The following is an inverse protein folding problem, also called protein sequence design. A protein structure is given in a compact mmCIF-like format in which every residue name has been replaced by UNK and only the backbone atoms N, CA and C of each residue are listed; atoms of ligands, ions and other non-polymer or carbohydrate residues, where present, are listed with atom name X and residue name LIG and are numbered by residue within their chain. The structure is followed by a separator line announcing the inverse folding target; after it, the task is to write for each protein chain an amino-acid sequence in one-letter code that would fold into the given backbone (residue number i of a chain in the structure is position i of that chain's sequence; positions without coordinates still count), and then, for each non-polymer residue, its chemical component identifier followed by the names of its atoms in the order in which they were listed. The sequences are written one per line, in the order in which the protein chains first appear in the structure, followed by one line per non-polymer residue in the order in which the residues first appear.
data_IF_887848318160
#
_entry.id   IF_887848318160
#
_cell.length_a   1.000
_cell.length_b   1.000
_cell.length_c   1.000
_cell.angle_alpha   90.00
_cell.angle_beta   90.00
_cell.angle_gamma   90.00
#
_symmetry.space_group_name_H-M   'P 1'
#
loop_
_entity.id
_entity.type
_entity.pdbx_description
1 polymer ?
#
# COMPACT_ATOMS: atom_id res chain seq x y z
N UNK A 1 -0.92 16.00 -4.66
CA UNK A 1 -1.12 17.00 -3.40
C UNK A 1 -2.82 16.26 -3.41
N UNK A 2 -2.94 16.00 -1.77
CA UNK A 2 -3.95 15.17 -1.02
C UNK A 2 -4.00 16.24 0.05
N UNK A 3 -5.57 16.66 -0.01
CA UNK A 3 -5.94 18.14 1.03
C UNK A 3 -6.76 17.65 2.04
N UNK A 4 -6.85 17.87 3.14
CA UNK A 4 -7.90 17.45 4.35
C UNK A 4 -7.69 16.33 4.18
N UNK A 5 -6.22 15.40 4.59
CA UNK A 5 -5.77 14.60 5.51
C UNK A 5 -5.98 14.38 6.54
N UNK A 6 -6.24 13.49 7.35
CA UNK A 6 -6.47 13.28 8.52
C UNK A 6 -5.22 12.73 9.27
N UNK A 7 -4.11 13.11 10.29
CA UNK A 7 -2.80 13.17 10.65
C UNK A 7 -2.55 13.23 11.69
N UNK A 8 -3.51 12.07 12.79
CA UNK A 8 -3.06 11.33 13.64
C UNK A 8 -1.99 10.26 13.51
N UNK A 9 -1.12 10.58 14.75
CA UNK A 9 0.06 10.03 14.68
C UNK A 9 -0.11 8.37 15.18
N UNK A 10 -1.00 8.10 15.52
CA UNK A 10 -1.59 6.67 15.65
C UNK A 10 -1.63 5.84 14.22
N UNK A 11 -2.10 6.62 13.25
CA UNK A 11 -2.03 6.14 11.19
C UNK A 11 -1.30 6.52 10.38
N UNK A 12 -0.23 7.38 11.03
CA UNK A 12 0.85 8.20 9.94
C UNK A 12 1.89 6.90 9.72
N UNK A 13 2.11 5.73 9.99
CA UNK A 13 3.13 5.11 9.59
C UNK A 13 3.60 4.43 8.43
N UNK A 14 3.10 4.69 7.28
CA UNK A 14 2.68 4.72 5.88
C UNK A 14 3.55 5.57 5.68
N UNK A 15 3.62 7.24 5.90
CA UNK A 15 4.29 8.35 5.72
C UNK A 15 5.46 8.23 6.40
N UNK A 16 5.74 7.45 7.55
CA UNK A 16 7.06 7.43 7.78
C UNK A 16 7.99 6.69 6.60
N UNK A 17 7.55 5.17 6.65
CA UNK A 17 7.79 4.36 5.69
C UNK A 17 8.62 4.77 4.55
N UNK A 18 7.17 5.31 4.28
CA UNK A 18 7.72 5.95 2.52
C UNK A 18 8.81 6.75 2.64
N UNK A 19 8.92 7.71 3.32
CA UNK A 19 9.79 8.84 3.83
C UNK A 19 11.64 8.02 3.75
N UNK A 20 11.46 7.11 4.85
CA UNK A 20 12.44 6.17 4.63
C UNK A 20 12.89 4.68 3.86
N UNK A 21 12.28 5.40 2.79
CA UNK A 21 11.93 4.54 1.15
C UNK A 21 12.78 5.95 0.22
N UNK A 22 12.82 6.51 0.97
CA UNK A 22 13.18 8.30 0.24
C UNK A 22 12.39 9.24 -0.82
N UNK A 23 10.52 8.64 -0.54
CA UNK A 23 9.84 9.24 -0.88
C UNK A 23 9.84 10.81 -0.69
N UNK A 24 9.91 11.72 -1.09
CA UNK A 24 9.27 13.34 -0.64
C UNK A 24 8.33 13.55 -0.01
N UNK A 25 7.89 13.44 1.37
CA UNK A 25 6.47 13.31 1.52
C UNK A 25 6.20 14.58 2.85
N UNK A 26 6.05 15.66 2.51
CA UNK A 26 5.40 17.08 3.08
C UNK A 26 4.18 17.17 3.55
N UNK A 27 3.90 17.85 5.01
CA UNK A 27 2.71 18.35 5.36
C UNK A 27 3.30 19.94 5.53
N UNK A 28 1.92 20.05 4.77
CA UNK A 28 1.40 21.66 4.40
C UNK A 28 0.19 22.03 5.37
N UNK A 29 -0.37 22.87 5.52
CA UNK A 29 -1.31 23.89 6.77
C UNK A 29 -1.89 22.88 7.78
N UNK A 30 -1.20 22.52 8.41
CA UNK A 30 -1.51 21.52 10.10
C UNK A 30 -2.07 22.26 10.50
N UNK A 31 -3.37 21.72 10.63
CA UNK A 31 -4.17 22.33 11.35
C UNK A 31 -5.34 21.54 12.82
N UNK A 32 -5.36 21.97 13.85
CA UNK A 32 -6.72 21.04 14.38
C UNK A 32 -7.90 20.91 14.39
N UNK A 33 -8.50 19.71 13.66
CA UNK A 33 -10.02 19.92 13.50
C UNK A 33 -11.13 18.90 14.38
N UNK A 34 -11.71 19.63 14.92
CA UNK A 34 -12.61 18.52 16.05
C UNK A 34 -11.53 17.81 16.78
N UNK A 35 -9.92 18.40 17.13
CA UNK A 35 -9.66 17.54 17.96
C UNK A 35 -8.43 16.75 17.70
N UNK A 36 -8.49 16.72 15.76
CA UNK A 36 -7.78 15.69 15.37
C UNK A 36 -6.63 16.79 14.56
N UNK A 37 -5.79 15.86 14.17
CA UNK A 37 -4.63 17.07 13.26
C UNK A 37 -5.23 16.37 11.71
N UNK A 38 -5.34 17.82 11.07
CA UNK A 38 -5.46 17.65 9.68
C UNK A 38 -5.00 18.90 8.77
N UNK A 39 -4.18 17.80 7.91
CA UNK A 39 -3.48 18.69 6.85
C UNK A 39 -3.20 18.59 5.28
N UNK A 40 -2.15 19.18 4.80
CA UNK A 40 -1.94 18.85 2.99
C UNK A 40 -0.84 17.74 2.72
N UNK A 41 -0.95 16.80 2.05
CA UNK A 41 -0.02 16.52 2.42
C UNK A 41 0.44 16.16 0.30
N UNK A 42 2.02 17.11 0.50
CA UNK A 42 2.45 16.62 -0.70
C UNK A 42 3.74 15.49 -1.25
N UNK A 43 3.18 14.71 -2.26
CA UNK A 43 3.70 13.50 -2.39
C UNK A 43 4.51 13.64 -4.17
N UNK A 44 5.90 13.58 -3.70
CA UNK A 44 6.48 13.44 -4.71
C UNK A 44 7.55 12.10 -5.07
N UNK A 45 7.00 11.50 -6.21
CA UNK A 45 7.83 10.41 -6.44
C UNK A 45 8.92 10.52 -6.85
N UNK A 46 9.99 9.55 -6.28
CA UNK A 46 11.36 8.96 -6.43
C UNK A 46 11.69 7.92 -6.41
N UNK A 47 13.03 7.55 -6.91
CA UNK A 47 13.12 5.90 -6.96
C UNK A 47 13.27 5.30 -5.44
N UNK A 48 12.31 4.80 -5.23
CA UNK A 48 12.00 4.06 -3.75
C UNK A 48 13.56 2.89 -3.45
N UNK A 49 13.85 2.90 -2.16
CA UNK A 49 14.56 1.88 -1.57
C UNK A 49 13.90 0.72 -0.45
N UNK A 50 14.32 -0.78 -0.54
CA UNK A 50 13.74 -0.71 0.12
C UNK A 50 14.48 -0.86 1.55
N UNK A 51 13.16 -1.07 2.62
CA UNK A 51 13.55 -0.55 3.98
C UNK A 51 12.84 -2.12 4.99
N UNK A 52 13.60 -2.20 5.88
CA UNK A 52 13.11 -3.08 7.31
C UNK A 52 11.65 -2.33 7.93
N UNK A 53 10.94 -2.71 8.44
CA UNK A 53 9.18 -2.19 8.91
C UNK A 53 8.57 -3.55 10.16
N UNK A 54 8.51 -3.00 11.54
CA UNK A 54 8.62 -4.17 12.55
C UNK A 54 8.10 -3.11 13.70
N UNK A 55 7.85 -4.09 14.96
CA UNK A 55 7.87 -3.85 16.06
C UNK A 55 6.81 -2.63 16.38
N UNK A 56 6.82 -1.54 16.94
CA UNK A 56 5.96 -0.74 16.87
C UNK A 56 5.22 0.41 16.02
N UNK A 57 6.28 0.07 15.25
CA UNK A 57 4.88 1.02 13.61
C UNK A 57 4.18 0.21 13.28
N UNK A 58 4.42 -1.26 12.87
CA UNK A 58 2.84 -1.89 12.51
C UNK A 58 1.55 -1.55 12.60
N UNK A 59 1.45 -1.09 14.20
CA UNK A 59 -0.26 -1.35 14.75
C UNK A 59 -0.26 0.44 14.03
N UNK A 60 0.73 1.35 13.66
CA UNK A 60 0.30 2.58 13.07
C UNK A 60 0.17 2.31 11.53
N UNK A 61 0.10 1.33 10.82
CA UNK A 61 0.49 0.97 9.53
C UNK A 61 -0.17 -0.18 9.02
N UNK A 62 -0.59 -0.94 9.95
CA UNK A 62 -1.20 -2.77 9.90
C UNK A 62 -2.28 -2.47 8.21
N UNK A 63 -2.90 -1.70 8.37
CA UNK A 63 -4.33 -1.73 7.28
C UNK A 63 -3.53 -1.18 5.65
N UNK A 64 -2.41 -0.41 5.80
CA UNK A 64 -1.57 -0.04 4.70
C UNK A 64 -0.22 -0.87 4.44
N UNK A 65 -0.25 -1.90 4.44
CA UNK A 65 0.55 -2.64 4.12
C UNK A 65 0.15 -3.11 3.18
N UNK A 66 -1.15 -3.58 2.78
CA UNK A 66 -1.18 -4.04 1.04
C UNK A 66 -0.59 -2.53 0.11
N UNK A 67 -0.48 -1.50 0.66
CA UNK A 67 -0.56 -0.43 -0.64
C UNK A 67 1.25 -0.04 -0.13
N UNK A 68 2.22 -0.76 0.94
CA UNK A 68 3.47 -0.34 1.34
C UNK A 68 4.12 -1.44 0.26
N UNK A 69 3.37 -3.12 0.27
CA UNK A 69 3.83 -3.98 -0.56
C UNK A 69 4.16 -3.57 -1.98
N UNK A 70 3.16 -3.03 -2.97
CA UNK A 70 2.80 -1.93 -4.08
C UNK A 70 4.10 -1.16 -3.95
N UNK A 71 4.68 -0.31 -3.11
CA UNK A 71 5.40 0.64 -3.19
C UNK A 71 7.14 -0.90 -3.26
N UNK A 72 6.92 -1.88 -2.70
CA UNK A 72 7.85 -2.22 -2.42
C UNK A 72 8.35 -3.40 -3.66
N UNK A 73 7.03 -3.65 -4.01
CA UNK A 73 7.68 -4.10 -5.65
C UNK A 73 7.76 -3.25 -6.85
N UNK A 74 7.82 -1.97 -6.81
CA UNK A 74 8.62 -1.37 -7.63
C UNK A 74 10.47 -0.59 -6.95
N UNK A 75 10.48 -0.62 -5.73
CA UNK A 75 11.59 -0.07 -4.80
C UNK A 75 12.93 -0.86 -5.44
N UNK A 76 14.24 0.07 -5.42
CA UNK A 76 15.00 -1.23 -4.65
C UNK A 76 15.34 -1.71 -4.08
N UNK A 77 16.05 -2.63 -4.00
CA UNK A 77 16.40 -3.70 -3.16
C UNK A 77 15.00 -4.50 -2.69
N UNK A 78 15.38 -4.84 -1.13
CA UNK A 78 14.50 -5.81 -0.73
C UNK A 78 13.70 -5.09 0.89
N UNK A 79 12.36 -5.30 0.80
CA UNK A 79 11.24 -4.74 2.01
C UNK A 79 11.32 -6.03 2.60
N UNK A 80 11.57 -5.60 3.71
CA UNK A 80 11.15 -6.87 4.69
C UNK A 80 10.22 -6.20 5.86
N UNK A 81 8.96 -6.95 5.72
CA UNK A 81 8.24 -6.56 7.19
C UNK A 81 8.07 -7.58 7.91
N UNK A 82 7.97 -7.29 9.14
CA UNK A 82 7.86 -8.35 10.54
C UNK A 82 6.73 -7.87 11.63
N UNK A 83 6.56 -8.87 12.69
CA UNK A 83 5.86 -8.24 13.62
C UNK A 83 4.63 -7.99 13.32
N UNK A 84 4.05 -8.56 12.03
CA UNK A 84 2.31 -8.24 11.62
C UNK A 84 1.42 -9.54 11.57
N UNK A 85 1.73 -9.94 12.84
CA UNK A 85 0.94 -11.75 12.76
C UNK A 85 -0.35 -11.21 12.40
N UNK A 86 -0.34 -10.11 12.95
CA UNK A 86 -2.46 -10.17 13.08
C UNK A 86 -3.11 -9.71 11.82
N UNK A 87 -2.27 -9.48 10.61
CA UNK A 87 -2.68 -9.65 9.72
C UNK A 87 -3.13 -11.22 9.08
N UNK A 88 -2.89 -11.88 9.60
CA UNK A 88 -3.24 -13.31 9.33
C UNK A 88 -4.60 -13.77 8.97
N UNK A 89 -5.36 -12.45 10.72
CA UNK A 89 -6.74 -12.79 11.23
C UNK A 89 -7.19 -11.07 10.87
N UNK A 90 -7.29 -10.76 9.46
CA UNK A 90 -8.17 -9.44 9.03
C UNK A 90 -9.02 -10.26 8.05
N UNK A 91 -9.34 -9.66 7.33
CA UNK A 91 -10.59 -10.07 6.56
C UNK A 91 -10.26 -11.14 5.34
N UNK A 92 -9.01 -11.17 5.08
CA UNK A 92 -8.43 -12.03 4.56
C UNK A 92 -6.87 -12.69 5.02
N UNK A 93 -6.20 -13.87 4.69
CA UNK A 93 -4.97 -13.89 5.62
C UNK A 93 -4.08 -12.80 4.53
N UNK A 94 -4.10 -11.64 4.87
CA UNK A 94 -3.52 -10.70 3.91
C UNK A 94 -2.22 -11.00 4.03
N UNK A 95 -0.90 -11.38 5.02
CA UNK A 95 0.54 -12.15 4.23
C UNK A 95 -0.10 -12.67 3.39
N UNK A 96 -0.66 -13.77 3.39
CA UNK A 96 -0.31 -14.76 2.05
C UNK A 96 -0.95 -14.57 0.99
N UNK A 97 -2.24 -13.59 1.60
CA UNK A 97 -2.88 -13.06 -0.14
C UNK A 97 -1.91 -12.19 -0.84
N UNK A 98 -1.13 -11.17 -0.35
CA UNK A 98 -0.60 -9.92 -0.68
C UNK A 98 0.88 -10.68 -1.59
N UNK A 99 1.28 -11.62 -0.72
CA UNK A 99 2.43 -12.24 -1.87
C UNK A 99 2.11 -13.04 -2.63
N UNK A 100 0.83 -13.63 -2.54
CA UNK A 100 0.77 -14.49 -3.86
C UNK A 100 0.28 -13.65 -4.79
N UNK A 101 -0.12 -12.34 -5.05
CA UNK A 101 -0.99 -11.20 -5.71
C UNK A 101 0.22 -10.82 -6.57
N UNK A 102 1.53 -10.33 -5.44
CA UNK A 102 2.77 -10.17 -6.22
C UNK A 102 3.57 -10.45 -7.05
N UNK A 103 3.68 -12.17 -6.55
CA UNK A 103 4.16 -13.46 -7.47
C UNK A 103 2.91 -13.22 -8.80
N UNK A 104 2.13 -13.45 -8.88
CA UNK A 104 0.97 -13.32 -9.92
C UNK A 104 0.95 -12.21 -10.64
N UNK A 105 1.58 -10.92 -10.48
CA UNK A 105 2.43 -10.10 -11.31
C UNK A 105 3.70 -9.76 -11.66
N UNK A 106 3.89 -10.95 -10.91
CA UNK A 106 5.89 -11.29 -11.71
C UNK A 106 6.74 -10.20 -11.01
N UNK A 107 6.45 -10.58 -9.10
CA UNK A 107 7.06 -9.59 -8.52
C UNK A 107 7.57 -11.07 -8.00
N UNK A 108 8.65 -11.31 -7.03
CA UNK A 108 9.65 -11.76 -6.27
C UNK A 108 9.20 -11.16 -4.84
N UNK A 109 8.85 -12.14 -4.38
CA UNK A 109 8.10 -12.00 -2.80
C UNK A 109 8.11 -13.65 -2.11
N UNK A 110 7.98 -13.51 -0.62
CA UNK A 110 8.03 -14.45 0.41
C UNK A 110 7.16 -14.00 1.38
N UNK A 111 6.51 -14.85 1.73
CA UNK A 111 5.65 -15.22 2.72
C UNK A 111 6.80 -15.12 4.37
N UNK A 112 6.47 -15.13 5.39
CA UNK A 112 7.08 -15.54 6.34
C UNK A 112 5.95 -15.83 7.84
N UNK A 113 6.37 -16.39 8.61
CA UNK A 113 5.32 -16.68 9.41
C UNK A 113 4.02 -14.89 10.50
N UNK A 114 5.14 -13.82 10.61
CA UNK A 114 4.59 -12.70 11.21
C UNK A 114 4.96 -11.38 9.95
N UNK A 115 4.98 -11.87 8.88
CA UNK A 115 4.96 -10.96 7.49
C UNK A 115 5.25 -11.53 6.26
N UNK A 116 6.31 -10.43 5.44
CA UNK A 116 7.13 -11.09 4.31
C UNK A 116 8.00 -10.28 3.73
N UNK A 117 8.28 -10.81 2.74
CA UNK A 117 9.97 -10.30 2.06
C UNK A 117 9.52 -9.74 0.56
N UNK A 118 9.64 -8.86 0.08
CA UNK A 118 9.30 -8.09 -1.05
C UNK A 118 10.57 -7.46 -1.65
N UNK A 119 10.90 -8.19 -2.97
CA UNK A 119 12.19 -8.03 -3.66
C UNK A 119 11.87 -6.76 -4.93
N UNK A 120 11.86 -5.84 -4.78
CA UNK A 120 11.62 -5.07 -5.74
C UNK A 120 12.11 -4.95 -7.23
N UNK A 121 11.24 -4.33 -8.32
CA UNK A 121 11.87 -4.41 -9.28
C UNK A 121 11.19 -3.62 -10.25
N UNK A 122 10.10 -4.60 -11.08
CA UNK A 122 9.19 -4.24 -11.99
C UNK A 122 7.76 -5.27 -12.10
N UNK A 123 6.65 -4.75 -11.85
CA UNK A 123 5.25 -5.30 -12.32
C UNK A 123 5.51 -5.80 -13.20
N UNK A 124 5.21 -6.85 -13.44
CA UNK A 124 4.88 -7.20 -15.23
C UNK A 124 3.30 -7.24 -16.09
N UNK A 125 2.23 -7.76 -14.58
CA UNK A 125 1.37 -7.90 -15.17
C UNK A 125 0.55 -8.90 -14.84
N UNK A 126 -0.96 -9.54 -14.93
CA UNK A 126 -1.41 -10.42 -14.54
C UNK A 126 -2.33 -10.56 -13.77
N UNK A 127 -2.88 -11.14 -13.44
CA UNK A 127 -4.89 -11.85 -12.32
C UNK A 127 -4.46 -11.46 -11.10
N UNK A 128 -5.03 -11.18 -10.57
CA UNK A 128 -5.11 -10.81 -8.79
C UNK A 128 -6.36 -11.26 -8.36
N UNK A 129 -6.73 -12.01 -7.16
CA UNK A 129 -7.59 -12.52 -6.91
C UNK A 129 -7.54 -11.75 -5.23
N UNK A 130 -8.42 -10.86 -4.62
CA UNK A 130 -7.89 -10.27 -3.39
C UNK A 130 -8.58 -11.11 -2.07
N UNK A 131 -9.39 -12.45 -2.81
CA UNK A 131 -9.88 -12.99 -1.57
C UNK A 131 -11.53 -12.35 -0.75
N UNK A 132 -11.70 -10.94 -1.84
CA UNK A 132 -12.58 -10.62 -0.96
C UNK A 132 -11.94 -9.25 -0.13
N UNK A 133 -10.97 -9.14 -0.14
CA UNK A 133 -9.88 -7.67 0.71
C UNK A 133 -10.21 -6.72 0.01
N UNK A 134 -11.02 -5.94 -0.12
CA UNK A 134 -10.69 -4.59 -0.50
C UNK A 134 -9.50 -3.57 -0.26
N UNK A 135 -8.73 -3.84 0.79
CA UNK A 135 -7.44 -2.98 0.41
C UNK A 135 -6.42 -4.09 -0.37
N UNK A 136 -6.38 -5.46 -0.29
CA UNK A 136 -5.60 -5.85 -1.28
C UNK A 136 -6.11 -5.20 -2.84
N UNK A 137 -7.31 -5.24 -3.19
CA UNK A 137 -8.42 -5.19 -4.31
C UNK A 137 -7.79 -3.74 -4.76
N UNK A 138 -8.03 -2.88 -3.73
CA UNK A 138 -7.36 -1.06 -4.30
C UNK A 138 -5.99 -1.38 -4.41
N UNK A 139 -4.96 -1.83 -3.55
CA UNK A 139 -3.55 -1.95 -3.83
C UNK A 139 -3.27 -2.62 -4.99
N UNK A 140 -4.06 -3.50 -5.66
CA UNK A 140 -3.05 -3.80 -6.81
C UNK A 140 -3.73 -3.49 -8.14
N UNK A 141 -4.92 -2.72 -7.58
CA UNK A 141 -5.46 -1.46 -8.82
C UNK A 141 -4.80 -0.51 -8.98
N UNK A 142 -3.99 -0.56 -8.36
CA UNK A 142 -2.93 0.94 -7.97
C UNK A 142 -1.77 0.53 -8.49
N UNK A 143 -1.41 -1.04 -8.36
CA UNK A 143 -0.04 -1.80 -9.17
C UNK A 143 -0.31 -1.86 -10.59
N UNK A 144 -1.68 -1.53 -11.00
CA UNK A 144 -2.00 -1.63 -12.44
C UNK A 144 -1.68 -0.40 -13.40
N UNK A 145 -1.66 0.96 -12.25
CA UNK A 145 -1.00 2.17 -13.50
C UNK A 145 0.33 1.94 -13.33
N UNK A 146 1.33 1.04 -12.38
CA UNK A 146 3.19 0.80 -12.41
C UNK A 146 3.34 -0.41 -13.29
N UNK A 147 2.42 -1.25 -14.17
CA UNK A 147 2.45 -2.48 -14.20
C UNK A 147 2.51 -2.50 -16.32
N UNK A 148 3.63 -3.29 -16.97
CA UNK A 148 4.11 -2.89 -18.35
C UNK A 148 2.76 -3.79 -19.00
N UNK A 149 1.78 -4.60 -18.71
CA UNK A 149 1.07 -5.24 -19.00
C UNK A 149 -0.58 -5.29 -18.47
N UNK A 150 -0.73 -4.30 -17.83
CA UNK A 150 -1.71 -4.14 -16.72
C UNK A 150 -2.16 -5.28 -15.69
N UNK A 151 -2.48 -4.77 -15.35
CA UNK A 151 -3.10 -5.90 -13.68
C UNK A 151 -4.77 -6.41 -13.69
N UNK A 152 -5.44 -7.04 -14.14
CA UNK A 152 -6.66 -7.33 -13.75
C UNK A 152 -7.03 -7.57 -12.40
N UNK A 153 -7.84 -7.25 -11.71
CA UNK A 153 -8.29 -7.22 -10.33
C UNK A 153 -9.38 -8.23 -9.94
N UNK A 154 -10.06 -9.62 -9.80
CA UNK A 154 -11.29 -10.24 -9.78
C UNK A 154 -11.93 -9.29 -8.53
N UNK A 155 -13.10 -9.54 -8.61
CA UNK A 155 -14.05 -9.38 -7.38
C UNK A 155 -13.96 -7.68 -6.73
N UNK A 156 -13.62 -6.58 -7.58
CA UNK A 156 -13.23 -5.42 -7.37
C UNK A 156 -14.74 -4.84 -6.41
N UNK A 157 -15.69 -5.24 -6.85
CA UNK A 157 -17.03 -4.48 -5.52
C UNK A 157 -16.70 -4.61 -4.33
N UNK A 158 -16.33 -5.45 -3.80
CA UNK A 158 -15.29 -5.40 -2.64
C UNK A 158 -14.67 -4.19 -2.35
N UNK A 159 -14.26 -3.28 -3.07
CA UNK A 159 -13.69 -2.07 -2.79
C UNK A 159 -14.98 -1.09 -2.30
N UNK A 160 -16.18 -1.40 -2.97
CA UNK A 160 -17.23 -0.68 -1.96
C UNK A 160 -17.67 -0.33 -0.76
N UNK A 161 -17.04 -1.20 -0.27
CA UNK A 161 -16.84 -1.75 1.24
C UNK A 161 -16.52 -0.10 2.58
N UNK A 162 -15.24 0.04 1.55
CA UNK A 162 -14.42 1.04 2.66
C UNK A 162 -14.41 2.40 1.92
N UNK A 163 -14.33 2.33 0.30
CA UNK A 163 -14.60 3.19 -0.59
C UNK A 163 -15.19 3.01 -1.91
N UNK A 164 -16.18 3.56 -1.73
CA UNK A 164 -17.53 3.43 -2.99
C UNK A 164 -17.41 4.01 -4.21
N UNK A 165 -16.70 5.02 -4.09
CA UNK A 165 -15.76 5.95 -5.13
C UNK A 165 -14.52 5.70 -5.58
N UNK A 166 -14.21 4.60 -5.19
CA UNK A 166 -12.43 4.30 -5.55
C UNK A 166 -12.66 4.09 -6.83
N UNK A 167 -13.17 3.33 -7.88
CA UNK A 167 -12.72 2.95 -9.30
C UNK A 167 -12.93 4.39 -10.33
N UNK A 168 -13.71 5.21 -9.96
CA UNK A 168 -13.90 6.71 -9.94
C UNK A 168 -12.83 7.43 -10.14
N UNK A 169 -12.45 7.35 -8.98
CA UNK A 169 -11.02 8.29 -8.89
C UNK A 169 -9.69 7.82 -9.74
N UNK A 170 -9.77 6.19 -9.58
CA UNK A 170 -8.23 5.47 -10.28
C UNK A 170 -8.35 6.10 -11.79
N UNK A 171 -9.68 6.28 -12.22
CA UNK A 171 -9.50 6.47 -13.10
C UNK A 171 -9.21 8.19 -13.72
N UNK A 172 -9.69 8.82 -12.98
CA UNK A 172 -9.42 10.47 -12.97
C UNK A 172 -8.18 11.00 -13.00
N UNK A 173 -7.23 9.78 -11.97
CA UNK A 173 -5.93 10.13 -11.74
C UNK A 173 -4.83 9.34 -12.86
N UNK A 174 -6.01 8.22 -13.69
CA UNK A 174 -4.95 7.65 -14.49
C UNK A 174 -4.80 7.89 -15.96
N UNK A 175 -5.86 8.70 -16.31
CA UNK A 175 -6.12 10.12 -17.05
C UNK A 175 -5.12 11.21 -17.41
N UNK A 176 -4.30 11.58 -16.60
CA UNK A 176 -3.52 12.64 -16.07
C UNK A 176 -1.65 12.40 -17.23
#
# INVERSE_FOLDING_TARGET
VVEHVGLNPTRTGLLEVLRDMGAEVLVEDLREVAGEPVGTLLVRGKQLRGVRVGGGLIPRLIDEIPALAVAAAVAEGETVVRDAAELRVKESDRIRTVVRALQAVGVDAEELPDGMVVRGGSIRGGEVDPEGDHRIAMAFAVAGLLSREGVRVAGTECAAVSFPQFERWLRVLAAR
#
